data_IF_332226347467
#
_entry.id   IF_332226347467
#
_cell.length_a   1.000
_cell.length_b   1.000
_cell.length_c   1.000
_cell.angle_alpha   90.00
_cell.angle_beta   90.00
_cell.angle_gamma   90.00
#
_symmetry.space_group_name_H-M   'P 1'
#
loop_
_entity.id
_entity.type
_entity.pdbx_description
1 polymer ?
#
# COMPACT_ATOMS: atom_id res chain seq x y z
N UNK A 1 -11.86 38.76 42.91
CA UNK A 1 -12.40 38.16 41.80
C UNK A 1 -10.91 38.61 40.74
N UNK A 2 -9.61 37.65 41.39
CA UNK A 2 -9.25 37.70 39.89
C UNK A 2 -8.51 36.26 39.70
N UNK A 3 -9.40 34.96 39.58
CA UNK A 3 -9.42 33.49 39.20
C UNK A 3 -9.75 33.22 37.92
N UNK A 4 -10.21 33.91 37.30
CA UNK A 4 -11.47 33.77 35.83
C UNK A 4 -10.25 33.33 34.68
N UNK A 5 -8.67 34.39 34.26
CA UNK A 5 -8.21 34.61 33.64
C UNK A 5 -6.92 33.60 33.12
N UNK A 6 -6.53 32.98 33.97
CA UNK A 6 -5.54 31.55 33.88
C UNK A 6 -6.25 30.37 33.32
N UNK A 7 -7.80 30.31 33.42
CA UNK A 7 -8.24 29.33 32.99
C UNK A 7 -8.73 29.36 31.58
N UNK A 8 -8.42 30.60 30.59
CA UNK A 8 -8.79 30.75 29.51
C UNK A 8 -7.32 30.75 28.61
N UNK A 9 -6.37 31.24 29.17
CA UNK A 9 -4.45 30.55 28.70
C UNK A 9 -4.49 29.07 28.89
N UNK A 10 -4.92 28.27 29.39
CA UNK A 10 -4.60 27.34 29.64
C UNK A 10 -5.94 26.66 28.40
N UNK A 11 -7.08 26.72 28.16
CA UNK A 11 -7.97 26.33 26.73
C UNK A 11 -7.12 26.73 25.55
N UNK A 12 -6.32 28.29 25.45
CA UNK A 12 -5.58 28.57 24.55
C UNK A 12 -4.39 27.54 23.78
N UNK A 13 -3.80 27.00 25.08
CA UNK A 13 -2.82 25.96 24.95
C UNK A 13 -2.55 25.05 24.82
N UNK A 14 -3.99 24.03 25.24
CA UNK A 14 -4.36 23.06 24.81
C UNK A 14 -4.51 22.37 23.40
N UNK A 15 -5.01 23.82 22.60
CA UNK A 15 -5.53 23.73 20.82
C UNK A 15 -4.24 23.79 20.08
N UNK A 16 -3.00 23.74 20.59
CA UNK A 16 -1.28 23.39 19.87
C UNK A 16 -1.06 22.10 19.69
N UNK A 17 -2.21 21.27 19.95
CA UNK A 17 -1.29 19.56 19.25
C UNK A 17 -1.35 19.49 18.45
N UNK A 18 -1.62 20.99 17.48
CA UNK A 18 -1.44 20.36 15.69
C UNK A 18 -0.82 19.22 15.45
N UNK A 19 -1.30 18.25 14.85
CA UNK A 19 -0.91 17.56 14.01
C UNK A 19 0.16 17.77 13.28
N UNK A 20 1.16 17.84 12.76
CA UNK A 20 2.34 18.08 12.13
C UNK A 20 1.27 17.56 10.69
N UNK A 21 1.01 18.53 9.12
CA UNK A 21 0.99 18.64 7.87
C UNK A 21 2.09 18.77 7.24
N UNK A 22 2.06 18.72 5.87
CA UNK A 22 2.96 18.27 4.41
C UNK A 22 2.87 20.01 4.33
N UNK A 23 3.91 20.87 4.05
CA UNK A 23 4.13 22.03 3.83
C UNK A 23 2.92 22.11 2.85
N UNK A 24 1.94 23.23 2.69
CA UNK A 24 0.59 23.58 1.92
C UNK A 24 1.87 24.10 0.48
N UNK A 25 2.43 24.83 1.22
CA UNK A 25 3.64 25.29 -0.13
C UNK A 25 4.32 24.88 -0.95
N UNK A 26 4.61 23.60 -0.95
CA UNK A 26 5.69 22.84 -1.36
C UNK A 26 4.59 21.96 -2.60
N UNK A 27 3.23 21.86 -1.82
CA UNK A 27 2.18 21.03 -2.82
C UNK A 27 1.36 21.48 -3.47
N UNK A 28 1.77 22.90 -3.58
CA UNK A 28 1.05 24.19 -4.38
C UNK A 28 1.61 24.51 -5.68
N UNK A 29 2.88 24.97 -4.96
CA UNK A 29 4.20 25.50 -6.00
C UNK A 29 4.66 24.25 -6.76
N UNK A 30 4.53 22.77 -6.68
CA UNK A 30 4.73 21.84 -7.24
C UNK A 30 5.02 21.52 -8.44
N UNK A 31 5.67 21.96 -9.78
CA UNK A 31 5.60 21.05 -11.09
C UNK A 31 5.14 20.08 -11.61
N UNK A 32 3.66 19.98 -11.09
CA UNK A 32 2.79 18.42 -11.44
C UNK A 32 3.44 17.71 -12.79
N UNK A 33 3.73 16.57 -12.74
CA UNK A 33 4.01 15.79 -13.94
C UNK A 33 2.44 14.70 -14.19
N UNK A 34 2.32 14.55 -15.04
CA UNK A 34 0.89 13.70 -15.73
C UNK A 34 1.81 12.49 -14.81
N UNK A 35 0.24 11.65 -14.50
CA UNK A 35 0.62 10.35 -14.51
C UNK A 35 0.02 9.02 -15.70
N UNK A 36 0.36 7.84 -15.90
CA UNK A 36 -0.10 7.11 -16.47
C UNK A 36 -1.43 6.70 -16.66
N UNK A 37 -2.22 6.25 -17.91
CA UNK A 37 -3.30 6.18 -17.59
C UNK A 37 -4.12 4.85 -16.83
N UNK A 38 -4.67 5.06 -15.82
CA UNK A 38 -4.95 3.45 -15.17
C UNK A 38 -5.34 2.91 -15.73
N UNK A 39 -5.49 1.66 -15.25
CA UNK A 39 -5.55 0.01 -15.60
C UNK A 39 -6.55 -0.27 -14.47
N UNK A 40 -7.16 -1.69 -14.46
CA UNK A 40 -6.81 -2.39 -13.87
C UNK A 40 -6.97 -4.17 -14.23
N UNK A 41 -5.43 -4.45 -13.28
CA UNK A 41 -5.49 -6.00 -13.83
C UNK A 41 -4.95 -6.92 -12.40
N UNK A 42 -5.51 -8.39 -11.90
CA UNK A 42 -4.79 -8.93 -11.27
C UNK A 42 -3.46 -9.08 -11.14
N UNK A 43 -2.92 -8.73 -9.89
CA UNK A 43 -1.29 -9.15 -9.72
C UNK A 43 -1.31 -9.32 -8.59
N UNK A 44 -0.02 -9.42 -7.89
CA UNK A 44 0.97 -10.43 -7.08
C UNK A 44 1.91 -9.34 -6.17
N UNK A 45 1.61 -9.14 -4.95
CA UNK A 45 2.95 -8.48 -4.47
C UNK A 45 3.50 -9.49 -3.27
N UNK A 46 4.60 -10.09 -3.46
CA UNK A 46 4.54 -11.21 -2.47
C UNK A 46 5.69 -10.73 -1.33
N UNK A 47 5.89 -9.58 -1.57
CA UNK A 47 7.08 -9.39 -0.25
C UNK A 47 7.05 -8.65 1.03
N UNK A 48 5.86 -7.61 0.66
CA UNK A 48 5.31 -6.93 1.56
C UNK A 48 6.05 -5.18 1.42
N UNK A 49 5.95 -5.10 0.34
CA UNK A 49 7.00 -3.77 -0.48
C UNK A 49 5.84 -3.18 -0.36
N UNK A 50 4.79 -2.50 0.71
CA UNK A 50 4.22 -1.38 0.93
C UNK A 50 4.30 -0.44 1.04
N UNK A 51 3.53 0.61 0.72
CA UNK A 51 3.34 2.21 1.55
C UNK A 51 2.57 1.81 1.34
N UNK A 52 1.37 2.14 2.88
CA UNK A 52 0.11 2.11 3.20
C UNK A 52 -0.32 3.78 2.62
N UNK A 53 -1.64 3.63 2.06
CA UNK A 53 -2.43 4.27 1.34
C UNK A 53 -3.61 4.51 2.63
N UNK A 54 -4.40 3.49 2.50
CA UNK A 54 -5.36 2.65 3.23
C UNK A 54 -5.59 1.46 3.78
N UNK A 55 -4.79 1.54 5.45
CA UNK A 55 -4.96 0.11 5.64
C UNK A 55 -6.46 -0.35 6.33
N UNK A 56 -6.43 -1.52 6.29
CA UNK A 56 -8.25 -1.66 6.86
C UNK A 56 -7.67 -2.05 8.51
N UNK A 57 -8.44 -1.83 9.40
CA UNK A 57 -8.25 -2.17 10.88
C UNK A 57 -10.10 -3.24 11.10
N UNK A 58 -9.19 -3.94 12.10
CA UNK A 58 -10.69 -4.90 12.63
C UNK A 58 -10.55 -4.92 13.99
N UNK A 59 -11.58 -4.68 15.05
CA UNK A 59 -11.64 -4.32 16.23
C UNK A 59 -11.43 -6.12 16.99
N UNK A 60 -10.92 -6.10 17.75
CA UNK A 60 -10.52 -7.48 18.80
C UNK A 60 -10.87 -7.37 19.96
N UNK A 61 -12.13 -8.09 20.62
CA UNK A 61 -12.10 -7.69 21.82
C UNK A 61 -11.00 -8.87 22.89
N UNK A 62 -10.71 -8.14 23.61
CA UNK A 62 -8.98 -9.08 24.23
C UNK A 62 -9.45 -9.47 25.25
N UNK A 63 -10.51 -8.60 25.84
CA UNK A 63 -11.20 -9.16 27.71
C UNK A 63 -12.80 -8.41 27.35
N UNK A 64 -13.25 -8.99 28.38
CA UNK A 64 -14.64 -8.63 28.90
C UNK A 64 -15.12 -7.07 28.60
N UNK A 65 -13.70 -5.74 29.22
CA UNK A 65 -13.98 -4.43 28.46
C UNK A 65 -13.14 -3.68 27.85
N UNK A 66 -11.81 -4.21 27.03
CA UNK A 66 -11.16 -4.08 26.45
C UNK A 66 -11.32 -4.39 24.57
N UNK A 67 -11.25 -3.03 23.75
CA UNK A 67 -11.02 -3.34 22.17
C UNK A 67 -9.94 -2.92 21.94
N UNK A 68 -9.45 -3.99 21.33
CA UNK A 68 -8.08 -3.53 20.34
C UNK A 68 -8.29 -3.22 18.63
N UNK A 69 -7.53 -2.58 18.21
CA UNK A 69 -7.72 -2.25 16.93
C UNK A 69 -6.31 -2.59 16.50
N UNK A 70 -6.57 -3.79 15.20
CA UNK A 70 -5.31 -4.43 14.60
C UNK A 70 -5.22 -4.14 13.20
N UNK A 71 -4.33 -4.25 12.65
CA UNK A 71 -4.16 -3.81 10.96
C UNK A 71 -4.63 -5.09 10.47
N UNK A 72 -5.34 -5.13 9.41
CA UNK A 72 -5.80 -6.33 9.11
C UNK A 72 -4.55 -6.86 7.92
N UNK A 73 -4.11 -8.32 8.08
CA UNK A 73 -2.95 -8.54 7.28
C UNK A 73 -3.52 -8.54 5.98
N UNK A 74 -1.91 -8.04 5.16
CA UNK A 74 -2.06 -8.23 3.87
C UNK A 74 -2.45 -9.65 2.64
N UNK A 75 -3.21 -8.89 1.74
CA UNK A 75 -3.06 -10.52 0.84
C UNK A 75 -2.40 -10.67 -0.32
N UNK A 76 -1.27 -11.67 -0.46
CA UNK A 76 -0.72 -11.37 -1.45
C UNK A 76 -1.50 -11.08 -2.88
N UNK A 77 -2.20 -11.61 -3.26
CA UNK A 77 -2.98 -11.55 -4.49
C UNK A 77 -3.85 -9.83 -4.56
N UNK A 78 -4.07 -9.48 -5.56
CA UNK A 78 -4.80 -8.41 -5.39
C UNK A 78 -5.12 -7.93 -6.65
N UNK A 79 -4.95 -6.34 -6.78
CA UNK A 79 -5.16 -5.68 -8.68
C UNK A 79 -4.19 -4.62 -8.42
N UNK A 80 -3.27 -4.45 -9.81
CA UNK A 80 -2.58 -3.92 -9.80
C UNK A 80 -3.37 -2.52 -10.86
N UNK A 81 -3.26 -1.45 -10.64
CA UNK A 81 -4.08 -0.40 -10.90
C UNK A 81 -3.44 0.88 -11.49
N UNK A 82 -1.97 0.08 -11.81
CA UNK A 82 -0.83 1.40 -12.56
C UNK A 82 -0.44 2.39 -11.66
N UNK A 83 0.40 3.09 -12.14
CA UNK A 83 1.29 4.39 -11.24
C UNK A 83 1.62 3.48 -9.49
N UNK A 84 1.99 2.09 -9.77
CA UNK A 84 2.17 1.42 -8.84
C UNK A 84 1.80 1.26 -7.32
N UNK A 85 0.40 1.75 -7.82
CA UNK A 85 -0.74 1.43 -7.20
C UNK A 85 -1.22 -0.14 -6.68
N UNK A 86 -1.17 -0.56 -5.85
CA UNK A 86 -2.12 -2.05 -5.76
C UNK A 86 -2.87 -2.16 -4.43
N UNK A 87 -4.37 -2.44 -5.35
CA UNK A 87 -5.23 -2.55 -4.28
C UNK A 87 -5.57 -4.71 -3.82
N UNK A 88 -5.33 -4.96 -2.72
CA UNK A 88 -5.34 -6.31 -2.26
C UNK A 88 -6.57 -7.05 -1.89
N UNK A 89 -6.90 -7.90 -1.89
CA UNK A 89 -8.06 -8.58 -1.71
C UNK A 89 -8.70 -8.81 0.05
N UNK A 90 -7.50 -7.86 0.86
CA UNK A 90 -8.21 -8.01 2.02
C UNK A 90 -8.15 -6.06 2.52
N UNK A 91 -8.80 -4.95 1.21
CA UNK A 91 -9.24 -4.08 0.78
C UNK A 91 -7.92 -3.55 1.13
N UNK A 92 -6.93 -4.02 1.26
CA UNK A 92 -5.78 -2.54 1.43
C UNK A 92 -5.16 -1.80 0.29
N UNK A 93 -5.26 -0.28 0.37
CA UNK A 93 -4.88 0.18 -0.91
C UNK A 93 -3.15 0.62 -0.22
N UNK A 94 -2.39 0.49 -1.60
CA UNK A 94 -1.06 0.50 -1.25
C UNK A 94 -0.39 1.35 -2.23
N UNK A 95 0.98 1.78 -1.83
CA UNK A 95 1.89 2.10 -3.03
C UNK A 95 2.68 1.24 -3.12
N UNK A 96 3.63 0.43 -4.35
CA UNK A 96 4.14 -1.10 -4.44
C UNK A 96 5.77 -0.15 -4.25
N UNK A 97 6.66 -0.50 -3.58
CA UNK A 97 8.03 -0.21 -3.35
C UNK A 97 9.09 -0.93 -4.19
N UNK A 98 8.30 -1.67 -5.11
CA UNK A 98 9.19 -2.37 -6.32
C UNK A 98 9.21 -1.53 -6.96
N UNK A 99 8.04 -0.83 -7.20
CA UNK A 99 8.00 0.12 -8.32
C UNK A 99 8.35 1.72 -8.40
N UNK A 100 8.26 2.23 -7.11
CA UNK A 100 8.82 3.17 -6.64
C UNK A 100 11.00 3.17 -6.86
N UNK A 101 11.34 1.83 -6.97
CA UNK A 101 13.00 1.49 -7.37
C UNK A 101 13.32 0.88 -8.27
N UNK A 102 12.45 0.69 -9.13
CA UNK A 102 12.25 0.05 -10.43
C UNK A 102 13.01 -1.09 -10.11
N UNK A 103 12.47 -2.29 -9.23
CA UNK A 103 13.05 -3.52 -9.37
C UNK A 103 12.18 -4.36 -9.70
N UNK A 104 13.03 -5.22 -10.62
CA UNK A 104 11.94 -6.72 -11.29
C UNK A 104 11.74 -7.92 -10.14
N UNK A 105 11.06 -8.13 -9.46
CA UNK A 105 10.55 -8.78 -8.25
C UNK A 105 10.91 -10.36 -8.70
N UNK A 106 11.15 -10.39 -9.96
CA UNK A 106 11.51 -12.22 -10.43
C UNK A 106 12.70 -12.58 -10.62
N UNK A 107 13.40 -11.39 -10.66
CA UNK A 107 15.10 -11.37 -10.37
C UNK A 107 15.52 -11.44 -8.80
N UNK A 108 16.48 -11.82 -9.21
CA UNK A 108 17.48 -11.33 -7.84
C UNK A 108 17.73 -9.32 -7.16
N UNK A 109 17.84 -9.41 -6.12
CA UNK A 109 17.41 -7.93 -5.81
C UNK A 109 17.78 -8.01 -4.04
N UNK A 110 18.40 -6.77 -3.72
CA UNK A 110 18.47 -6.67 -2.32
C UNK A 110 18.13 -5.03 -2.25
N UNK A 111 17.30 -4.89 -1.02
CA UNK A 111 16.93 -3.29 -0.62
C UNK A 111 17.34 -3.04 1.10
N UNK A 112 17.84 -2.23 1.48
CA UNK A 112 18.04 -2.17 2.92
C UNK A 112 16.77 -0.72 3.28
N UNK A 113 16.31 -0.94 4.40
CA UNK A 113 15.22 -0.06 4.95
C UNK A 113 15.57 0.40 6.32
N UNK A 114 15.86 1.84 5.91
CA UNK A 114 16.88 2.46 7.02
C UNK A 114 15.61 3.35 8.39
N UNK A 115 15.92 3.20 9.18
CA UNK A 115 15.33 4.00 10.14
C UNK A 115 15.98 5.09 10.63
N UNK A 116 15.69 5.96 11.35
CA UNK A 116 16.50 7.11 12.00
C UNK A 116 16.89 6.41 12.99
N UNK A 117 16.36 5.34 13.57
CA UNK A 117 16.84 4.60 14.59
C UNK A 117 17.47 3.45 13.97
N UNK A 118 18.98 2.84 14.24
CA UNK A 118 19.49 1.79 13.23
C UNK A 118 18.69 0.79 13.44
N UNK A 119 18.67 0.52 15.04
CA UNK A 119 18.28 -0.75 15.36
C UNK A 119 17.27 -1.61 14.87
N UNK A 120 16.68 -0.54 13.92
CA UNK A 120 15.17 -0.92 13.04
C UNK A 120 15.28 -1.18 11.57
N UNK A 121 16.79 -1.35 11.35
CA UNK A 121 17.01 -1.06 9.74
C UNK A 121 16.61 -2.77 9.74
N UNK A 122 16.32 -2.65 8.41
CA UNK A 122 16.30 -4.33 7.74
C UNK A 122 16.77 -4.66 6.53
N UNK A 123 17.83 -5.35 5.91
CA UNK A 123 17.73 -5.85 4.15
C UNK A 123 16.82 -6.97 4.16
N UNK A 124 16.55 -6.76 3.00
CA UNK A 124 15.79 -7.46 2.00
C UNK A 124 16.49 -8.25 0.96
N UNK A 125 16.42 -8.87 0.93
CA UNK A 125 17.06 -10.11 -0.51
C UNK A 125 16.62 -10.84 -1.04
N UNK A 126 16.46 -11.04 -2.47
CA UNK A 126 16.29 -12.44 -3.08
C UNK A 126 17.17 -13.08 -3.97
N UNK A 127 17.42 -14.17 -4.13
CA UNK A 127 18.19 -14.58 -4.37
C UNK A 127 17.99 -16.60 -5.10
N UNK A 128 17.44 -16.44 -6.50
CA UNK A 128 17.31 -17.50 -7.17
C UNK A 128 15.78 -18.16 -6.35
N UNK A 129 15.12 -17.02 -5.89
CA UNK A 129 13.49 -17.31 -5.37
C UNK A 129 13.47 -17.62 -4.19
N UNK A 130 14.74 -17.43 -3.21
CA UNK A 130 14.77 -17.68 -1.73
C UNK A 130 15.00 -16.20 -1.33
N UNK A 131 13.98 -15.80 -0.57
CA UNK A 131 13.47 -14.83 0.02
C UNK A 131 13.98 -14.09 1.46
N UNK A 132 14.74 -13.79 1.99
CA UNK A 132 14.93 -13.71 3.32
C UNK A 132 14.97 -12.02 3.68
N UNK A 133 15.04 -12.30 4.77
CA UNK A 133 15.21 -11.04 5.85
C UNK A 133 15.99 -11.00 6.90
N UNK A 134 16.93 -9.58 7.02
CA UNK A 134 17.98 -9.89 7.50
C UNK A 134 17.78 -8.28 8.71
N UNK A 135 17.89 -8.82 9.95
CA UNK A 135 17.72 -7.50 10.90
C UNK A 135 19.19 -6.92 11.56
N UNK A 136 19.87 -5.80 11.37
CA UNK A 136 21.07 -5.37 12.06
C UNK A 136 20.78 -6.27 13.67
N UNK A 137 19.41 -5.54 14.34
CA UNK A 137 19.58 -5.67 15.77
C UNK A 137 20.20 -7.49 16.43
N UNK A 138 19.76 -8.28 15.35
CA UNK A 138 20.11 -9.85 15.90
C UNK A 138 20.96 -10.42 15.05
N UNK A 139 21.76 -9.67 14.47
CA UNK A 139 22.37 -10.56 13.30
C UNK A 139 21.47 -12.08 12.97
N UNK A 140 20.17 -11.78 12.83
CA UNK A 140 19.49 -13.08 12.58
C UNK A 140 18.93 -13.27 11.34
N UNK A 141 19.36 -13.78 10.35
CA UNK A 141 18.94 -14.07 9.43
C UNK A 141 17.04 -14.90 9.20
N UNK A 142 16.44 -14.37 8.55
CA UNK A 142 14.77 -14.88 8.28
C UNK A 142 14.69 -15.42 7.79
N UNK A 143 14.22 -16.84 6.85
CA UNK A 143 13.99 -16.89 5.55
C UNK A 143 12.66 -16.76 5.68
N UNK A 144 11.90 -15.84 4.43
CA UNK A 144 10.69 -15.82 4.81
C UNK A 144 9.70 -16.49 4.11
N UNK A 145 10.50 -16.86 2.79
CA UNK A 145 9.47 -17.31 1.49
C UNK A 145 9.99 -17.90 0.64
N UNK A 146 10.09 -19.02 -0.03
CA UNK A 146 10.50 -19.95 -1.59
C UNK A 146 9.38 -19.60 -2.33
N UNK A 147 10.22 -19.37 -3.70
CA UNK A 147 9.49 -18.35 -4.32
C UNK A 147 9.33 -19.38 -6.09
N UNK A 148 8.88 -19.98 -6.33
CA UNK A 148 8.94 -20.78 -7.70
C UNK A 148 7.84 -20.63 -8.65
N UNK A 149 8.59 -20.08 -10.00
CA UNK A 149 7.27 -19.67 -11.00
C UNK A 149 7.67 -20.85 -11.64
N UNK A 150 6.43 -21.20 -12.40
CA UNK A 150 5.84 -22.31 -13.25
C UNK A 150 4.78 -22.52 -14.20
N UNK A 151 5.24 -21.63 -15.51
CA UNK A 151 4.31 -21.13 -16.57
C UNK A 151 3.21 -20.20 -15.92
N UNK A 152 1.93 -20.52 -15.67
CA UNK A 152 0.45 -19.89 -15.00
C UNK A 152 0.44 -19.88 -13.98
N UNK A 153 1.03 -20.63 -13.45
CA UNK A 153 1.63 -20.80 -11.54
C UNK A 153 2.52 -20.49 -10.72
N UNK A 154 2.97 -19.97 -9.56
CA UNK A 154 3.20 -19.89 -8.51
C UNK A 154 2.99 -20.25 -7.22
N UNK A 155 4.09 -21.12 -6.80
CA UNK A 155 4.46 -21.93 -5.99
C UNK A 155 5.48 -21.27 -4.54
N UNK A 156 4.94 -20.83 -3.57
CA UNK A 156 5.33 -20.44 -2.17
C UNK A 156 5.34 -21.17 -0.69
N UNK A 157 6.85 -21.72 -0.51
CA UNK A 157 6.96 -22.29 0.63
C UNK A 157 7.80 -21.38 1.48
N UNK A 158 7.61 -22.10 2.60
CA UNK A 158 8.54 -21.72 3.89
C UNK A 158 9.29 -23.14 4.81
N UNK A 159 10.31 -22.82 4.96
CA UNK A 159 10.89 -23.98 5.18
C UNK A 159 10.73 -24.97 4.34
N UNK A 160 10.76 -25.21 3.28
CA UNK A 160 10.34 -26.37 2.56
C UNK A 160 9.42 -26.72 2.40
N UNK A 161 8.34 -26.26 3.20
CA UNK A 161 6.94 -26.39 3.34
C UNK A 161 6.20 -25.58 2.30
N UNK A 162 5.69 -26.19 1.03
CA UNK A 162 4.02 -25.22 0.60
C UNK A 162 3.36 -24.76 1.61
N UNK A 163 2.99 -23.99 1.47
CA UNK A 163 1.87 -22.80 1.60
C UNK A 163 0.94 -22.67 1.04
N UNK A 164 0.94 -22.10 -0.24
CA UNK A 164 0.23 -20.95 -0.84
C UNK A 164 0.43 -21.29 -2.86
N UNK A 165 -0.23 -21.69 -3.75
CA UNK A 165 -0.22 -21.76 -4.71
C UNK A 165 -1.04 -20.32 -5.16
N UNK A 166 -0.55 -19.76 -6.61
CA UNK A 166 -1.03 -18.51 -6.74
C UNK A 166 -1.30 -19.15 -8.70
N UNK A 167 -2.04 -19.49 -9.19
CA UNK A 167 -2.83 -20.15 -10.61
C UNK A 167 -3.57 -19.14 -11.29
N UNK A 168 -2.86 -18.88 -12.58
CA UNK A 168 -3.69 -17.87 -13.44
C UNK A 168 -3.68 -18.90 -14.61
N UNK A 169 -4.89 -19.24 -14.94
CA UNK A 169 -5.66 -19.81 -16.31
C UNK A 169 -6.36 -19.21 -17.01
N UNK A 170 -6.21 -18.75 -17.96
CA UNK A 170 -7.78 -18.12 -19.21
C UNK A 170 -7.82 -16.56 -18.30
N UNK A 171 -9.17 -16.95 -17.66
CA UNK A 171 -10.01 -15.40 -16.99
C UNK A 171 -9.97 -15.72 -15.96
N UNK A 172 -9.33 -16.77 -15.13
CA UNK A 172 -9.11 -17.16 -13.82
C UNK A 172 -7.91 -16.62 -12.58
N UNK A 173 -7.97 -16.29 -11.97
CA UNK A 173 -6.57 -16.49 -10.95
C UNK A 173 -7.20 -16.62 -9.94
N UNK A 174 -6.39 -18.12 -9.28
CA UNK A 174 -6.89 -18.63 -7.97
C UNK A 174 -5.82 -18.22 -7.00
N UNK A 175 -6.37 -18.38 -5.86
CA UNK A 175 -5.16 -18.42 -4.51
C UNK A 175 -5.77 -19.61 -3.99
N UNK A 176 -4.60 -20.61 -3.69
CA UNK A 176 -4.64 -22.07 -2.62
C UNK A 176 -4.05 -21.98 -2.10
N UNK A 177 -4.64 -22.56 -0.54
CA UNK A 177 -3.30 -23.19 0.28
C UNK A 177 -3.52 -24.53 -0.13
N UNK A 178 -2.80 -25.37 -0.30
CA UNK A 178 -2.34 -27.04 -0.99
C UNK A 178 -3.79 -27.45 -1.73
N UNK A 179 -4.91 -27.55 -2.06
CA UNK A 179 -5.88 -27.97 -2.98
C UNK A 179 -6.88 -27.09 -2.92
N UNK A 180 -6.97 -26.33 -1.72
CA UNK A 180 -7.95 -25.69 -1.32
C UNK A 180 -8.25 -24.51 -2.02
N UNK A 181 -8.68 -23.69 -3.09
CA UNK A 181 -9.12 -22.45 -3.46
C UNK A 181 -9.68 -21.34 -2.18
N UNK A 182 -8.97 -20.55 -1.57
CA UNK A 182 -9.44 -19.92 -0.35
C UNK A 182 -10.02 -18.64 -1.07
N UNK A 183 -9.37 -18.11 -2.25
CA UNK A 183 -9.63 -16.70 -2.92
C UNK A 183 -9.54 -16.66 -4.46
N UNK A 184 -10.23 -16.30 -5.00
CA UNK A 184 -10.25 -16.52 -7.06
C UNK A 184 -11.04 -15.08 -7.19
N UNK A 185 -10.25 -14.63 -8.21
CA UNK A 185 -10.08 -13.54 -9.11
C UNK A 185 -10.65 -14.20 -10.54
N UNK A 186 -12.24 -13.08 -10.75
CA UNK A 186 -12.67 -14.64 -12.42
C UNK A 186 -12.58 -12.68 -13.15
N UNK A 187 -11.88 -12.81 -14.26
CA UNK A 187 -12.27 -12.01 -15.16
C UNK A 187 -13.60 -12.22 -16.17
N UNK A 188 -14.19 -11.22 -16.11
CA UNK A 188 -15.54 -10.95 -16.71
C UNK A 188 -15.32 -10.40 -18.41
N UNK A 189 -14.28 -9.10 -18.47
CA UNK A 189 -13.99 -8.76 -19.55
C UNK A 189 -12.71 -7.87 -19.69
N UNK A 190 -12.49 -7.60 -20.72
CA UNK A 190 -11.21 -6.71 -20.28
C UNK A 190 -10.42 -6.00 -19.15
N UNK A 191 -12.05 -5.11 -18.68
CA UNK A 191 -11.97 -4.27 -17.74
C UNK A 191 -13.00 -4.64 -16.40
N UNK A 192 -13.53 -5.68 -16.05
CA UNK A 192 -14.39 -6.14 -15.27
C UNK A 192 -13.49 -7.78 -14.43
N UNK A 193 -14.13 -7.88 -13.20
CA UNK A 193 -13.34 -8.56 -12.64
C UNK A 193 -14.16 -8.60 -11.53
N UNK A 194 -14.50 -9.94 -10.96
CA UNK A 194 -15.22 -10.70 -9.58
C UNK A 194 -13.97 -11.20 -8.69
N UNK A 195 -14.53 -11.16 -7.61
CA UNK A 195 -14.12 -11.77 -6.56
C UNK A 195 -15.46 -12.36 -5.59
N UNK A 196 -15.39 -13.94 -5.63
CA UNK A 196 -16.33 -14.55 -5.21
C UNK A 196 -15.86 -15.06 -3.94
N UNK A 197 -16.79 -14.22 -2.48
CA UNK A 197 -16.83 -15.03 -1.31
C UNK A 197 -18.09 -15.90 -1.18
N UNK A 198 -18.25 -16.60 -0.08
CA UNK A 198 -18.83 -17.05 0.71
C UNK A 198 -19.99 -16.81 0.30
N UNK A 199 -20.69 -15.82 0.51
CA UNK A 199 -22.23 -14.87 0.49
C UNK A 199 -21.85 -13.49 0.02
N UNK A 200 -21.06 -12.90 -0.36
CA UNK A 200 -20.98 -12.35 -1.63
C UNK A 200 -20.09 -11.90 -2.69
N UNK A 201 -20.46 -11.06 -3.73
CA UNK A 201 -19.39 -11.00 -4.95
C UNK A 201 -18.78 -9.39 -4.96
N UNK A 202 -17.51 -9.53 -4.68
CA UNK A 202 -17.25 -8.04 -4.83
C UNK A 202 -16.57 -7.73 -6.38
N UNK A 203 -17.00 -6.68 -6.29
CA UNK A 203 -17.16 -6.07 -8.07
C UNK A 203 -15.65 -5.35 -8.35
N UNK A 204 -14.51 -5.47 -9.16
CA UNK A 204 -13.84 -4.77 -9.79
C UNK A 204 -14.09 -4.20 -11.33
N UNK A 205 -13.74 -2.94 -11.48
CA UNK A 205 -14.17 -2.34 -12.75
C UNK A 205 -13.36 -0.79 -13.49
N UNK A 206 -13.25 -1.24 -14.74
CA UNK A 206 -12.51 -0.03 -14.96
C UNK A 206 -13.33 0.75 -15.86
N UNK A 207 -14.31 1.90 -15.69
CA UNK A 207 -14.81 2.80 -16.35
C UNK A 207 -15.14 4.11 -16.39
N UNK A 208 -15.23 4.90 -17.61
CA UNK A 208 -14.94 6.45 -17.59
C UNK A 208 -13.76 6.84 -17.08
N UNK A 209 -12.32 6.35 -17.28
CA UNK A 209 -11.22 6.78 -17.04
C UNK A 209 -11.42 6.34 -15.40
N UNK A 210 -12.22 5.74 -14.49
CA UNK A 210 -11.53 5.43 -13.33
C UNK A 210 -11.64 4.01 -12.81
N UNK A 211 -11.13 3.26 -11.95
CA UNK A 211 -10.97 2.18 -11.30
C UNK A 211 -12.09 2.40 -10.41
N UNK A 212 -12.97 1.28 -10.13
CA UNK A 212 -13.74 1.12 -9.44
C UNK A 212 -13.60 0.04 -8.20
N UNK A 213 -13.41 0.16 -7.08
CA UNK A 213 -13.12 -0.85 -6.43
C UNK A 213 -14.21 -1.43 -5.20
N UNK A 214 -14.72 -2.36 -5.88
CA UNK A 214 -16.28 -2.59 -5.30
C UNK A 214 -16.93 -1.56 -4.98
N UNK A 215 -17.74 -1.51 -4.38
CA UNK A 215 -18.25 0.02 -3.33
C UNK A 215 -17.95 0.40 -2.88
N UNK A 216 -16.65 0.37 -2.50
CA UNK A 216 -15.71 1.34 -1.70
C UNK A 216 -14.92 2.31 -1.58
N UNK A 217 -14.54 2.21 -2.75
CA UNK A 217 -13.58 2.90 -3.24
C UNK A 217 -13.42 3.47 -4.70
N UNK A 218 -12.98 4.50 -5.50
CA UNK A 218 -13.06 5.01 -7.27
C UNK A 218 -11.40 5.66 -6.71
N UNK A 219 -10.82 5.34 -7.83
CA UNK A 219 -9.54 5.47 -8.13
C UNK A 219 -9.54 6.26 -9.60
N UNK A 220 -9.35 7.95 -9.53
CA UNK A 220 -9.66 8.19 -10.83
C UNK A 220 -8.57 9.49 -11.19
N UNK A 221 -7.92 9.83 -12.60
CA UNK A 221 -7.01 10.59 -12.46
C UNK A 221 -7.87 12.13 -12.76
N UNK A 222 -7.42 13.13 -12.54
CA UNK A 222 -8.23 14.48 -12.51
C UNK A 222 -8.41 14.71 -14.51
N UNK A 223 -8.66 15.96 -15.03
CA UNK A 223 -8.70 16.34 -15.91
C UNK A 223 -7.43 16.41 -17.11
N UNK A 224 -6.19 16.60 -15.89
CA UNK A 224 -4.87 17.17 -17.14
C UNK A 224 -4.38 15.93 -16.44
N UNK A 225 -4.77 15.02 -16.01
CA UNK A 225 -3.68 13.42 -15.46
C UNK A 225 -2.40 13.68 -14.54
N UNK A 226 -2.48 15.15 -13.73
CA UNK A 226 -1.30 15.48 -13.00
C UNK A 226 -2.11 14.91 -11.81
N UNK A 227 -3.24 14.37 -11.20
CA UNK A 227 -3.54 14.31 -9.72
C UNK A 227 -4.45 12.76 -9.90
N UNK A 228 -4.13 11.53 -9.14
CA UNK A 228 -4.81 11.00 -8.90
C UNK A 228 -5.58 10.93 -7.43
N UNK A 229 -6.94 10.80 -7.62
CA UNK A 229 -7.95 10.97 -6.53
C UNK A 229 -8.50 9.79 -6.40
N UNK A 230 -8.29 9.54 -4.81
CA UNK A 230 -9.18 7.85 -4.26
C UNK A 230 -10.52 8.44 -3.58
N UNK A 231 -11.35 8.54 -3.76
CA UNK A 231 -12.47 8.55 -3.16
C UNK A 231 -12.81 7.30 -2.76
N UNK A 232 -13.98 7.85 -1.94
CA UNK A 232 -14.85 6.71 -0.60
C UNK A 232 -15.96 7.32 -1.69
N UNK A 233 -16.53 5.58 -2.10
CA UNK A 233 -18.04 5.92 -2.51
C UNK A 233 -18.83 6.03 -1.34
N UNK A 234 -19.67 6.64 -1.36
CA UNK A 234 -21.10 6.56 -0.36
C UNK A 234 -22.15 6.67 -0.19
N UNK A 235 -23.24 6.01 0.53
CA UNK A 235 -24.63 5.60 -0.59
C UNK A 235 -25.40 6.91 -0.47
N UNK A 236 -24.53 8.33 -0.10
CA UNK A 236 -25.18 9.73 -0.37
C UNK A 236 -24.79 10.14 -1.01
N UNK A 237 -23.49 10.47 -0.59
CA UNK A 237 -21.84 11.08 -1.28
C UNK A 237 -20.98 10.72 -1.43
N UNK A 238 -20.01 10.85 -2.57
CA UNK A 238 -18.32 10.52 -2.53
C UNK A 238 -17.92 11.62 -1.89
N UNK A 239 -16.41 10.76 -1.28
CA UNK A 239 -16.08 11.41 0.06
C UNK A 239 -14.58 11.66 -1.18
N UNK A 240 -13.54 12.24 -0.94
CA UNK A 240 -12.22 12.64 -1.08
C UNK A 240 -11.27 12.11 -0.20
N UNK A 241 -10.56 10.95 -0.46
CA UNK A 241 -9.90 10.46 1.22
C UNK A 241 -8.38 11.10 0.51
N UNK A 242 -7.90 11.16 -0.18
CA UNK A 242 -6.44 10.81 -0.68
C UNK A 242 -6.54 11.65 -1.84
N UNK A 243 -5.53 12.24 -2.31
CA UNK A 243 -4.75 13.05 -3.85
C UNK A 243 -3.12 12.31 -3.24
N UNK A 244 -2.41 12.21 -4.48
CA UNK A 244 -1.31 12.08 -5.42
C UNK A 244 -0.86 12.37 -6.54
N UNK A 245 0.25 13.40 -6.00
CA UNK A 245 0.42 14.58 -7.01
C UNK A 245 2.18 13.92 -6.48
N UNK A 246 2.63 14.14 -8.08
CA UNK A 246 4.19 14.34 -8.01
C UNK A 246 4.88 15.43 -8.93
N UNK A 247 5.99 15.55 -8.82
CA UNK A 247 7.36 15.88 -9.94
C UNK A 247 8.25 14.97 -9.54
N UNK A 248 9.62 14.87 -10.93
CA UNK A 248 10.25 14.53 -10.68
C UNK A 248 11.18 13.39 -9.62
N UNK A 249 11.26 14.37 -8.71
CA UNK A 249 12.00 13.78 -7.20
C UNK A 249 10.82 14.04 -5.92
N UNK A 250 9.66 13.74 -6.36
CA UNK A 250 8.61 13.87 -5.22
C UNK A 250 7.42 13.16 -5.19
N UNK A 251 7.09 12.64 -4.19
CA UNK A 251 5.63 12.05 -4.38
C UNK A 251 4.83 12.06 -3.17
N UNK A 252 3.54 12.95 -3.40
CA UNK A 252 2.87 13.40 -2.15
C UNK A 252 1.87 12.49 -2.39
N UNK A 253 0.89 12.06 -1.28
CA UNK A 253 0.01 11.31 -0.99
C UNK A 253 -0.28 12.14 0.59
N UNK A 254 -1.49 12.41 0.84
CA UNK A 254 -2.23 13.88 1.57
C UNK A 254 -4.18 13.69 1.07
N UNK A 255 -4.50 13.70 2.34
CA UNK A 255 -6.06 14.14 2.53
C UNK A 255 -6.37 15.15 2.51
N UNK A 256 -7.72 15.94 2.52
CA UNK A 256 -8.15 17.12 2.23
C UNK A 256 -7.55 18.27 3.37
N UNK A 257 -7.46 17.81 4.49
CA UNK A 257 -5.87 18.73 5.66
C UNK A 257 -4.56 18.68 4.76
N UNK A 258 -4.19 18.17 4.18
CA UNK A 258 -2.48 17.86 3.83
C UNK A 258 -2.08 17.06 4.74
N UNK A 259 -2.48 16.09 5.88
CA UNK A 259 -1.92 15.38 6.39
C UNK A 259 -1.71 13.65 5.56
N UNK A 260 -0.46 13.39 5.63
CA UNK A 260 -0.11 12.57 4.80
C UNK A 260 1.32 11.73 4.93
N UNK A 261 2.24 11.74 3.34
CA UNK A 261 3.41 11.45 3.07
C UNK A 261 4.02 11.87 2.16
N UNK A 262 5.20 12.31 2.56
CA UNK A 262 6.05 12.61 1.20
C UNK A 262 7.13 11.56 1.11
N UNK A 263 7.30 11.90 -0.20
CA UNK A 263 8.25 10.46 -0.83
C UNK A 263 9.40 11.54 -1.52
N UNK A 264 10.81 11.50 -1.21
CA UNK A 264 11.84 11.67 -2.18
C UNK A 264 11.76 11.05 -2.61
N UNK A 265 12.27 10.75 -4.13
CA UNK A 265 12.76 9.33 -4.79
C UNK A 265 14.47 10.06 -5.34
N UNK A 266 14.92 9.14 -5.72
CA UNK A 266 16.48 9.57 -6.24
C UNK A 266 16.93 8.19 -6.90
N UNK A 267 17.98 8.34 -7.39
CA UNK A 267 19.07 7.25 -7.94
C UNK A 267 19.22 6.13 -7.28
N UNK A 268 18.46 4.70 -7.45
CA UNK A 268 18.86 3.74 -6.33
C UNK A 268 17.78 3.83 -5.37
N UNK A 269 17.23 4.81 -5.13
CA UNK A 269 16.32 5.35 -3.51
C UNK A 269 15.43 5.81 -3.18
N UNK A 270 14.72 6.23 -2.46
CA UNK A 270 13.64 6.68 -1.39
C UNK A 270 14.09 7.20 -0.44
N UNK A 271 13.39 8.65 0.58
CA UNK A 271 12.70 8.38 1.77
C UNK A 271 11.66 8.82 1.83
N UNK A 272 10.86 7.96 3.01
CA UNK A 272 9.23 8.49 3.21
C UNK A 272 9.22 9.36 4.60
N UNK A 273 8.46 10.15 4.80
CA UNK A 273 8.42 11.27 5.51
C UNK A 273 6.43 11.01 5.81
N UNK A 274 6.46 10.91 6.93
CA UNK A 274 4.75 11.21 7.72
C UNK A 274 4.74 12.64 7.85
N UNK A 275 3.99 13.22 7.37
CA UNK A 275 3.80 14.91 7.30
C UNK A 275 4.78 15.50 8.04
N UNK A 276 5.67 15.45 7.22
CA UNK A 276 7.02 15.86 7.09
C UNK A 276 8.15 15.50 8.43
N UNK A 277 8.19 14.50 9.22
CA UNK A 277 8.52 13.40 9.67
C UNK A 277 9.40 12.56 9.01
N UNK A 278 10.30 12.66 9.04
CA UNK A 278 11.33 11.82 8.94
C UNK A 278 10.37 10.13 9.00
N UNK A 279 10.02 9.17 8.31
CA UNK A 279 9.86 8.00 8.64
C UNK A 279 10.97 6.98 8.04
N UNK A 280 11.13 6.37 6.77
CA UNK A 280 12.13 5.70 6.73
C UNK A 280 13.01 6.04 5.13
N UNK A 281 14.26 5.67 5.20
CA UNK A 281 14.66 5.24 3.94
C UNK A 281 14.43 4.33 3.16
N UNK A 282 14.43 3.96 1.88
CA UNK A 282 14.74 2.38 1.18
C UNK A 282 15.86 2.87 0.35
N UNK A 283 17.02 1.91 -0.04
CA UNK A 283 17.53 1.85 -1.35
C UNK A 283 17.69 0.65 -1.52
N UNK A 284 18.44 0.13 -2.97
CA UNK A 284 19.12 -0.66 -3.51
C UNK A 284 20.15 -0.90 -3.41
N UNK A 285 20.71 -2.05 -2.91
CA UNK A 285 21.77 -2.67 -2.54
C UNK A 285 22.30 -2.99 -3.87
N UNK A 286 23.89 -2.40 -4.17
CA UNK A 286 24.49 -2.56 -5.72
C UNK A 286 25.36 -4.15 -5.37
#
# INVERSE_FOLDING_TARGET
MKRNNYILLILILINFGCKTTLKISEIKDLSKIEFDSLFIQPDIELYDFRIDIIRQTTEEQVNDSTTETEDVPYHLLGFNLGNGLFYDLNDNLSLRIDYLLNIDTKNDFEIEKVYSKSKWNRRFKSHEGNFTIESKRKKKIYDKLQVKYFNDSLSISFRNKHRYSIVTVDSLTKYMSTKRVIDKIQKKDKTFYYQTHKRSVDEYKFVDKAVILDNKYKVTLNQTGNIIEIIRIGKKKDYPRYKIIRDDENLYIFNDKFCGKKIVMGDGRFTLFYNDKFGYEIKKSN
#
